data_IF_905326419605
#
_entry.id   IF_905326419605
#
_cell.length_a   1.000
_cell.length_b   1.000
_cell.length_c   1.000
_cell.angle_alpha   90.00
_cell.angle_beta   90.00
_cell.angle_gamma   90.00
#
_symmetry.space_group_name_H-M   'P 1'
#
loop_
_entity.id
_entity.type
_entity.pdbx_description
1 polymer ?
#
# COMPACT_ATOMS: atom_id res chain seq x y z
N UNK A 1 -2.96 -10.77 -9.98
CA UNK A 1 -4.17 -11.26 -9.66
C UNK A 1 -3.93 -12.22 -9.34
N UNK A 2 -5.48 -12.84 -8.31
CA UNK A 2 -5.48 -13.52 -7.54
C UNK A 2 -6.66 -14.67 -8.51
N UNK A 3 -6.36 -15.89 -7.73
CA UNK A 3 -7.02 -17.39 -8.29
C UNK A 3 -8.59 -17.10 -8.40
N UNK A 4 -9.27 -16.79 -7.84
CA UNK A 4 -10.33 -16.43 -7.50
C UNK A 4 -11.04 -15.52 -7.95
N UNK A 5 -12.12 -15.47 -8.31
CA UNK A 5 -12.88 -14.25 -9.19
C UNK A 5 -13.77 -13.43 -8.23
N UNK A 6 -13.66 -12.80 -6.92
CA UNK A 6 -14.10 -11.89 -6.06
C UNK A 6 -13.40 -10.92 -6.34
N UNK A 7 -14.22 -9.68 -6.77
CA UNK A 7 -13.21 -8.39 -6.83
C UNK A 7 -12.03 -8.00 -5.32
N UNK A 8 -12.56 -8.42 -4.45
CA UNK A 8 -12.01 -8.09 -2.86
C UNK A 8 -10.92 -9.39 -2.94
N UNK A 9 -10.06 -9.40 -2.25
CA UNK A 9 -8.71 -10.28 -1.77
C UNK A 9 -8.81 -9.80 -0.14
N UNK A 10 -8.53 -11.05 0.08
CA UNK A 10 -8.39 -11.38 1.87
C UNK A 10 -6.99 -12.15 1.93
N UNK A 11 -6.70 -12.52 3.18
CA UNK A 11 -5.70 -13.30 3.35
C UNK A 11 -5.12 -14.56 3.14
N UNK A 12 -6.36 -15.46 2.58
CA UNK A 12 -6.02 -16.74 2.00
C UNK A 12 -5.54 -16.67 0.85
N UNK A 13 -6.06 -15.28 0.27
CA UNK A 13 -5.66 -15.01 -1.28
C UNK A 13 -4.35 -14.91 -1.40
N UNK A 14 -3.43 -15.52 -2.50
CA UNK A 14 -2.12 -15.25 -2.83
C UNK A 14 -1.88 -15.22 -4.31
N UNK A 15 -1.08 -14.04 -4.83
CA UNK A 15 -0.44 -13.87 -6.07
C UNK A 15 0.09 -15.06 -6.82
N UNK A 16 -0.42 -14.98 -7.96
CA UNK A 16 0.12 -16.62 -9.10
C UNK A 16 1.57 -15.84 -9.74
N UNK A 17 2.25 -16.44 -9.21
CA UNK A 17 4.02 -15.70 -9.13
C UNK A 17 3.97 -16.17 -11.00
N UNK A 18 3.36 -17.30 -11.62
CA UNK A 18 3.45 -17.52 -13.02
C UNK A 18 2.67 -16.45 -14.06
N UNK A 19 1.85 -15.69 -13.95
CA UNK A 19 1.03 -14.95 -14.28
C UNK A 19 1.79 -13.80 -14.53
N UNK A 20 2.37 -13.37 -13.23
CA UNK A 20 3.23 -12.05 -12.86
C UNK A 20 4.21 -11.95 -13.68
N UNK A 21 5.25 -13.19 -14.10
CA UNK A 21 6.33 -13.66 -14.14
C UNK A 21 5.96 -13.40 -16.35
N UNK A 22 4.87 -13.56 -16.36
CA UNK A 22 4.20 -13.39 -17.91
C UNK A 22 4.40 -11.59 -18.32
N UNK A 23 3.44 -11.11 -17.23
CA UNK A 23 3.51 -9.70 -17.69
C UNK A 23 4.08 -8.76 -17.66
N UNK A 24 5.69 -9.26 -17.28
CA UNK A 24 7.13 -8.50 -17.41
C UNK A 24 6.54 -7.40 -17.06
N UNK A 25 6.20 -6.66 -15.91
CA UNK A 25 5.90 -5.26 -15.76
C UNK A 25 6.69 -4.33 -14.71
N UNK A 26 7.08 -3.54 -14.53
CA UNK A 26 7.70 -3.31 -13.58
C UNK A 26 8.15 -3.71 -12.06
N UNK A 27 6.88 -4.05 -11.44
CA UNK A 27 6.55 -4.36 -10.93
C UNK A 27 6.78 -5.90 -10.47
N UNK A 28 6.97 -6.77 -11.25
CA UNK A 28 7.07 -7.95 -11.32
C UNK A 28 8.31 -8.54 -10.73
N UNK A 29 9.34 -8.34 -10.68
CA UNK A 29 10.61 -8.56 -9.20
C UNK A 29 10.35 -8.13 -7.90
N UNK A 30 9.85 -7.39 -8.34
CA UNK A 30 9.30 -7.03 -6.68
C UNK A 30 7.95 -8.26 -6.17
N UNK A 31 7.10 -7.86 -6.73
CA UNK A 31 5.97 -8.74 -6.47
C UNK A 31 6.06 -10.63 -6.15
N UNK A 32 6.69 -10.68 -7.50
CA UNK A 32 7.66 -12.41 -6.93
C UNK A 32 7.88 -12.69 -6.01
N UNK A 33 9.26 -11.95 -5.95
CA UNK A 33 10.11 -11.73 -4.60
C UNK A 33 9.22 -11.67 -3.16
N UNK A 34 8.40 -11.07 -2.95
CA UNK A 34 8.08 -10.64 -1.44
C UNK A 34 6.99 -12.24 -1.59
N UNK A 35 6.18 -12.37 -2.46
CA UNK A 35 5.29 -13.52 -2.60
C UNK A 35 6.32 -15.11 -2.02
N UNK A 36 7.21 -14.83 -3.01
CA UNK A 36 7.99 -16.28 -2.63
C UNK A 36 8.60 -16.13 -1.11
N UNK A 37 9.00 -14.94 -0.88
CA UNK A 37 9.55 -14.74 0.57
C UNK A 37 8.59 -14.96 1.55
N UNK A 38 7.72 -14.49 1.70
CA UNK A 38 6.27 -15.10 2.37
C UNK A 38 5.91 -16.43 2.45
N UNK A 39 5.72 -16.96 1.39
CA UNK A 39 5.46 -18.76 1.57
C UNK A 39 6.27 -19.04 2.07
N UNK A 40 8.01 -19.22 1.98
CA UNK A 40 8.79 -19.86 2.50
C UNK A 40 9.24 -18.99 4.03
N UNK A 41 8.97 -18.38 4.46
CA UNK A 41 9.09 -18.34 5.98
C UNK A 41 7.62 -18.68 6.68
N UNK A 42 6.57 -18.51 6.12
CA UNK A 42 5.35 -19.15 6.88
C UNK A 42 5.39 -21.21 6.85
N UNK A 43 5.93 -21.25 5.57
CA UNK A 43 6.52 -23.24 5.24
C UNK A 43 7.61 -23.34 6.73
N UNK A 44 8.56 -22.73 6.66
CA UNK A 44 9.82 -22.39 7.79
C UNK A 44 9.29 -22.48 9.00
N UNK A 45 8.20 -21.48 9.24
CA UNK A 45 7.71 -21.31 10.81
C UNK A 45 7.05 -22.58 11.18
N UNK A 46 6.19 -22.96 10.10
CA UNK A 46 4.98 -23.89 10.48
C UNK A 46 6.15 -25.49 11.02
N UNK A 47 7.03 -25.59 9.72
CA UNK A 47 8.11 -27.02 10.05
C UNK A 47 8.69 -27.02 11.51
N UNK A 48 9.30 -25.65 11.80
CA UNK A 48 10.29 -25.48 13.18
C UNK A 48 9.10 -24.77 14.82
N UNK A 49 7.76 -25.06 14.46
CA UNK A 49 7.08 -24.89 15.56
C UNK A 49 6.94 -23.00 15.72
N UNK A 50 7.06 -22.55 15.29
CA UNK A 50 7.75 -20.65 14.87
C UNK A 50 6.27 -19.94 14.90
N UNK A 51 5.66 -19.25 15.79
CA UNK A 51 4.75 -18.68 16.00
C UNK A 51 4.67 -17.42 15.29
N UNK A 52 4.58 -17.85 13.57
CA UNK A 52 5.03 -15.97 12.43
C UNK A 52 3.78 -15.52 12.37
N UNK A 53 3.98 -14.73 12.54
CA UNK A 53 2.33 -13.64 11.80
C UNK A 53 3.39 -12.49 10.47
N UNK A 54 1.96 -12.35 9.96
CA UNK A 54 2.82 -11.28 8.31
C UNK A 54 1.74 -10.24 8.70
N UNK A 55 2.50 -9.03 8.36
CA UNK A 55 1.67 -8.03 7.69
C UNK A 55 1.45 -7.47 6.63
N UNK A 56 1.02 -7.61 5.68
CA UNK A 56 0.84 -6.92 4.29
C UNK A 56 -0.13 -6.04 4.07
N UNK A 57 0.77 -4.70 4.00
CA UNK A 57 0.21 -3.47 3.91
C UNK A 57 0.17 -2.95 2.59
N UNK A 58 -0.70 -1.93 2.10
CA UNK A 58 -1.26 -1.30 0.77
C UNK A 58 -0.01 -0.79 0.75
N UNK A 59 -0.28 0.58 -0.29
CA UNK A 59 0.29 1.53 -0.42
C UNK A 59 1.00 2.63 1.40
N UNK A 60 2.01 2.14 1.72
CA UNK A 60 2.73 2.86 3.02
C UNK A 60 2.54 4.38 2.66
N UNK A 61 1.66 5.39 3.46
CA UNK A 61 2.16 6.84 3.07
C UNK A 61 2.12 7.37 4.72
N UNK A 62 2.20 8.56 4.45
CA UNK A 62 2.71 9.41 5.63
C UNK A 62 3.94 10.22 5.62
N UNK A 63 4.52 10.57 7.04
CA UNK A 63 5.59 10.93 7.36
C UNK A 63 6.56 10.30 7.00
N UNK A 64 7.84 10.65 7.37
CA UNK A 64 9.36 9.67 6.94
C UNK A 64 10.48 10.35 7.52
N UNK A 65 11.79 9.34 8.65
CA UNK A 65 12.28 9.70 9.07
C UNK A 65 13.84 9.88 7.71
N UNK A 66 13.42 9.00 6.97
CA UNK A 66 14.67 8.52 5.83
C UNK A 66 15.10 9.80 5.41
N UNK A 67 16.56 9.76 4.44
CA UNK A 67 16.97 10.84 3.92
C UNK A 67 16.84 10.95 2.71
N UNK A 68 16.12 10.15 2.06
CA UNK A 68 15.12 10.22 1.04
C UNK A 68 13.74 9.94 1.19
N UNK A 69 13.26 10.62 0.22
CA UNK A 69 11.78 10.02 0.21
C UNK A 69 11.46 8.53 -0.16
N UNK A 70 10.76 7.39 0.44
CA UNK A 70 10.26 6.31 0.42
C UNK A 70 9.51 6.19 -0.84
N UNK A 71 9.99 5.19 -1.39
CA UNK A 71 9.35 5.18 -2.57
C UNK A 71 7.82 4.63 -2.66
N UNK A 72 7.40 4.25 -1.67
CA UNK A 72 5.45 4.41 -1.26
C UNK A 72 5.17 5.51 -1.63
N UNK A 73 5.85 6.63 -1.03
CA UNK A 73 5.34 7.54 -0.31
C UNK A 73 5.17 8.80 -1.53
N UNK A 74 6.94 8.95 -2.31
CA UNK A 74 7.17 9.32 -3.94
C UNK A 74 5.41 9.19 -4.90
N UNK A 75 5.45 7.72 -5.12
CA UNK A 75 3.99 6.88 -5.65
C UNK A 75 3.21 7.36 -5.21
N UNK A 76 2.70 7.92 -4.16
CA UNK A 76 1.75 7.90 -3.63
C UNK A 76 1.12 9.81 -3.67
N UNK A 77 2.54 10.18 -3.85
CA UNK A 77 2.50 11.83 -4.42
C UNK A 77 2.74 12.10 -5.99
N UNK A 78 2.80 11.34 -6.72
CA UNK A 78 2.98 11.19 -8.24
C UNK A 78 2.41 12.72 -8.74
N UNK A 79 0.99 12.61 -8.29
CA UNK A 79 -0.01 14.10 -8.63
C UNK A 79 0.86 15.49 -8.23
N UNK A 80 1.19 15.21 -7.57
CA UNK A 80 1.89 16.61 -6.52
C UNK A 80 3.35 16.77 -6.96
N UNK A 81 4.03 15.75 -7.61
CA UNK A 81 5.45 15.47 -7.49
C UNK A 81 6.16 15.34 -9.01
N UNK A 82 5.11 15.17 -9.92
CA UNK A 82 5.22 14.78 -11.39
C UNK A 82 5.64 13.15 -11.45
N UNK A 83 5.55 12.98 -12.65
CA UNK A 83 6.08 11.26 -13.08
C UNK A 83 7.34 11.01 -13.01
N UNK A 84 7.84 10.14 -12.07
CA UNK A 84 9.11 9.35 -12.65
C UNK A 84 9.69 8.88 -14.13
N UNK A 85 10.84 8.81 -13.92
CA UNK A 85 11.18 8.12 -14.81
C UNK A 85 10.80 6.44 -15.50
N UNK A 86 9.38 6.03 -14.38
CA UNK A 86 9.16 4.64 -14.74
C UNK A 86 7.14 4.94 -14.48
N UNK A 87 7.33 4.53 -15.32
CA UNK A 87 5.85 4.15 -16.12
C UNK A 87 4.88 3.81 -15.00
N UNK A 88 4.66 3.69 -13.96
CA UNK A 88 3.65 3.84 -12.81
C UNK A 88 3.03 4.68 -12.74
N UNK A 89 1.66 4.21 -13.29
CA UNK A 89 0.65 5.15 -12.74
C UNK A 89 -0.67 4.66 -12.03
N UNK A 90 -1.08 5.88 -11.32
CA UNK A 90 -1.92 5.23 -10.32
C UNK A 90 -2.95 4.11 -10.54
N UNK A 91 -3.63 2.82 -9.97
CA UNK A 91 -4.50 2.12 -10.22
C UNK A 91 -5.95 2.51 -10.32
N UNK A 92 -7.12 2.28 -10.87
CA UNK A 92 -8.59 3.03 -10.64
C UNK A 92 -8.89 2.65 -9.39
N UNK A 93 -8.64 2.12 -8.10
CA UNK A 93 -8.20 2.28 -6.51
C UNK A 93 -7.58 2.17 -6.43
N UNK A 94 -7.36 2.70 -5.56
CA UNK A 94 -5.60 3.57 -4.58
C UNK A 94 -5.68 2.91 -3.22
N UNK A 95 -4.92 1.67 -2.48
CA UNK A 95 -5.08 1.43 -1.05
C UNK A 95 -3.88 1.99 -0.02
N UNK A 96 -4.26 2.86 0.57
CA UNK A 96 -3.27 3.34 1.37
C UNK A 96 -3.48 2.81 3.12
N UNK A 97 -2.57 3.13 3.66
CA UNK A 97 -2.30 2.36 5.06
C UNK A 97 -1.17 3.71 5.32
N UNK A 98 -1.25 4.69 6.64
CA UNK A 98 -0.64 5.13 6.99
C UNK A 98 0.77 4.01 7.89
N UNK A 99 2.23 5.16 7.93
CA UNK A 99 3.14 4.07 8.43
C UNK A 99 3.27 3.95 9.76
N UNK A 100 2.48 4.68 10.72
CA UNK A 100 1.96 4.47 12.24
C UNK A 100 0.90 3.62 12.37
N UNK A 101 -0.02 3.39 11.28
CA UNK A 101 -0.70 1.87 11.65
C UNK A 101 -0.17 0.91 11.37
N UNK A 102 0.45 0.52 10.25
CA UNK A 102 1.68 0.02 10.38
C UNK A 102 2.13 -0.69 11.03
N UNK A 103 3.34 0.19 11.65
CA UNK A 103 3.85 0.11 13.19
C UNK A 103 3.10 -0.39 14.18
N UNK A 104 1.61 0.24 14.69
CA UNK A 104 1.00 -0.29 15.11
C UNK A 104 0.37 -1.49 15.40
N UNK A 105 -0.22 -1.92 14.47
CA UNK A 105 -0.59 -3.39 13.56
C UNK A 105 0.43 -4.46 14.06
N UNK A 106 1.76 -4.12 13.77
CA UNK A 106 2.71 -4.92 14.19
C UNK A 106 2.73 -5.10 15.75
N UNK A 107 3.10 -4.03 16.38
CA UNK A 107 2.85 -3.87 17.72
C UNK A 107 1.47 -4.73 18.52
N UNK A 108 0.44 -4.18 17.79
CA UNK A 108 -0.86 -5.10 18.36
C UNK A 108 -0.77 -6.44 17.96
N UNK A 109 -0.62 -6.92 16.93
CA UNK A 109 -0.55 -8.23 16.81
C UNK A 109 0.46 -9.04 17.50
N UNK A 110 1.99 -8.58 18.16
CA UNK A 110 2.47 -9.37 18.85
C UNK A 110 2.65 -9.41 20.41
N UNK A 111 2.11 -8.40 20.91
CA UNK A 111 1.99 -7.85 22.18
C UNK A 111 0.36 -8.03 22.68
N UNK A 112 -0.04 -7.86 21.99
CA UNK A 112 -2.04 -7.37 22.47
C UNK A 112 -3.10 -8.78 22.29
N UNK A 113 -2.89 -9.18 20.95
CA UNK A 113 -3.68 -9.94 20.77
C UNK A 113 -3.19 -11.83 20.62
N UNK A 114 -3.47 -12.20 21.82
CA UNK A 114 -2.63 -13.12 21.44
C UNK A 114 -3.00 -14.47 20.85
N UNK A 115 -4.05 -14.62 20.42
CA UNK A 115 -4.67 -15.23 19.13
C UNK A 115 -3.84 -14.93 17.61
N UNK A 116 -3.14 -14.33 17.55
CA UNK A 116 -2.27 -13.57 16.43
C UNK A 116 -1.77 -14.84 15.53
N UNK A 117 -2.11 -15.40 14.84
CA UNK A 117 -1.47 -16.31 13.35
C UNK A 117 -1.96 -16.02 11.95
N UNK A 118 -0.73 -16.45 11.30
CA UNK A 118 -0.77 -16.40 9.98
C UNK A 118 -0.60 -14.65 9.47
N UNK A 119 -1.56 -14.51 8.33
CA UNK A 119 -1.55 -13.23 7.39
C UNK A 119 -2.52 -12.70 7.79
N UNK A 120 -2.48 -10.83 7.86
CA UNK A 120 -2.87 -10.04 8.28
C UNK A 120 -2.65 -8.67 7.03
N UNK A 121 -3.86 -8.81 6.38
CA UNK A 121 -4.12 -7.59 5.72
C UNK A 121 -4.12 -6.29 6.32
N UNK A 122 -3.01 -5.53 6.04
CA UNK A 122 -3.12 -3.69 6.18
C UNK A 122 -3.43 -2.72 5.86
N UNK A 123 -4.61 -2.33 5.07
CA UNK A 123 -5.44 -1.39 4.13
C UNK A 123 -6.65 -0.68 4.49
N UNK A 124 -6.12 0.23 5.21
CA UNK A 124 -7.00 1.45 5.93
C UNK A 124 -8.03 2.34 5.28
N UNK A 125 -7.29 2.55 4.07
CA UNK A 125 -8.15 3.58 3.04
C UNK A 125 -8.20 3.13 1.55
N UNK A 126 -9.43 3.16 0.52
CA UNK A 126 -9.67 2.44 -0.86
C UNK A 126 -10.14 3.97 -1.02
N UNK A 127 -9.69 4.73 -2.26
CA UNK A 127 -10.01 5.89 -2.58
C UNK A 127 -9.44 5.89 -4.53
N UNK A 128 -10.86 6.00 -5.23
CA UNK A 128 -10.28 6.35 -7.10
C UNK A 128 -9.48 7.12 -6.93
N UNK A 129 -8.28 7.07 -8.28
CA UNK A 129 -7.95 7.84 -8.81
C UNK A 129 -8.48 9.34 -8.69
N UNK A 130 -9.53 9.57 -9.41
CA UNK A 130 -10.42 10.78 -10.00
C UNK A 130 -10.60 11.39 -8.13
N UNK A 131 -11.10 10.66 -7.22
CA UNK A 131 -11.90 11.10 -6.03
C UNK A 131 -10.20 11.47 -4.97
N UNK A 132 -9.38 10.98 -5.51
CA UNK A 132 -7.83 11.26 -4.93
C UNK A 132 -7.54 12.30 -5.87
N UNK A 133 -7.62 13.05 -7.11
CA UNK A 133 -7.32 14.13 -7.31
C UNK A 133 -8.26 15.72 -6.99
N UNK A 134 -9.50 14.81 -6.76
CA UNK A 134 -10.45 16.46 -6.35
C UNK A 134 -10.31 16.37 -4.68
N UNK A 135 -9.74 15.47 -3.99
CA UNK A 135 -8.73 15.67 -2.44
C UNK A 135 -8.16 16.06 -2.56
N UNK A 136 -6.92 15.74 -3.55
CA UNK A 136 -5.84 16.72 -3.34
C UNK A 136 -6.09 18.44 -4.08
N UNK A 137 -6.82 19.05 -4.75
CA UNK A 137 -7.17 19.88 -5.21
C UNK A 137 -7.78 21.00 -3.92
N UNK A 138 -8.70 20.46 -3.66
CA UNK A 138 -9.68 20.45 -2.46
C UNK A 138 -8.86 21.09 -1.50
N UNK A 139 -7.98 20.52 -1.19
CA UNK A 139 -6.81 20.52 0.36
C UNK A 139 -5.65 20.90 0.17
N UNK A 140 -5.25 21.05 -1.21
CA UNK A 140 -3.71 21.25 -1.77
C UNK A 140 -4.03 22.29 -2.72
N UNK A 141 -4.19 23.73 -2.61
CA UNK A 141 -4.98 24.28 -4.20
C UNK A 141 -3.30 25.02 -4.58
N UNK A 142 -2.37 24.88 -3.92
CA UNK A 142 -1.06 25.45 -4.13
C UNK A 142 -0.35 24.44 -5.12
N UNK A 143 -0.68 23.26 -5.43
CA UNK A 143 -0.37 22.35 -6.13
C UNK A 143 -1.48 21.87 -7.76
N UNK A 144 -2.47 23.20 -7.55
CA UNK A 144 -3.27 23.01 -8.50
C UNK A 144 -2.78 22.54 -10.33
N UNK A 145 -2.07 23.07 -10.93
CA UNK A 145 -1.38 23.84 -11.54
C UNK A 145 -0.67 22.02 -12.22
N UNK A 146 0.25 21.15 -10.99
CA UNK A 146 0.58 20.27 -11.19
C UNK A 146 -0.49 19.38 -11.12
N UNK A 147 -1.25 19.16 -10.03
CA UNK A 147 -2.76 18.18 -10.33
C UNK A 147 -3.41 18.31 -11.84
N UNK A 148 -3.47 19.32 -12.28
CA UNK A 148 -4.41 19.40 -13.84
C UNK A 148 -3.39 19.12 -14.97
N UNK A 149 -2.11 19.21 -14.52
CA UNK A 149 -1.54 18.64 -15.80
C UNK A 149 -0.83 17.55 -15.79
N UNK A 150 -1.37 16.90 -14.54
CA UNK A 150 -1.22 15.11 -14.39
C UNK A 150 -2.00 14.09 -15.69
N UNK A 151 -1.18 13.34 -16.10
CA UNK A 151 -1.74 12.70 -17.51
C UNK A 151 -1.85 10.78 -16.86
N UNK A 152 -2.78 10.37 -16.73
CA UNK A 152 -2.58 9.01 -16.66
C UNK A 152 -1.97 8.36 -17.99
N UNK A 153 -1.30 7.28 -17.44
CA UNK A 153 -0.75 6.58 -18.86
C UNK A 153 -2.12 5.77 -18.87
N UNK A 154 -2.30 5.23 -20.66
CA UNK A 154 -3.63 4.58 -20.55
C UNK A 154 -2.77 3.34 -20.61
N UNK A 155 -2.48 2.96 -19.56
CA UNK A 155 -2.51 1.40 -19.31
C UNK A 155 -4.15 0.81 -19.49
N UNK A 156 -3.54 -0.18 -20.38
CA UNK A 156 -4.64 -1.04 -20.20
C UNK A 156 -5.26 -1.83 -18.60
N UNK A 157 -6.86 -1.48 -18.40
CA UNK A 157 -6.83 -1.53 -17.28
C UNK A 157 -6.51 -2.73 -16.40
N UNK A 158 -5.60 -2.81 -15.99
CA UNK A 158 -4.72 -3.86 -14.90
C UNK A 158 -5.63 -4.10 -13.81
N UNK A 159 -6.77 -4.61 -14.01
CA UNK A 159 -7.25 -4.62 -12.60
C UNK A 159 -6.65 -4.79 -11.49
N UNK A 160 -6.48 -4.04 -10.42
CA UNK A 160 -6.01 -4.20 -8.79
C UNK A 160 -7.42 -4.53 -8.58
N UNK A 161 -6.33 -5.69 -7.53
CA UNK A 161 -7.81 -6.65 -6.71
C UNK A 161 -7.57 -5.57 -5.48
N UNK A 162 -9.18 -5.08 -4.76
CA UNK A 162 -9.36 -4.23 -3.67
C UNK A 162 -9.25 -5.19 -2.18
N UNK A 163 -8.64 -4.77 -1.40
CA UNK A 163 -7.90 -5.37 -0.25
C UNK A 163 -9.00 -5.36 1.17
N UNK A 164 -9.26 -6.63 1.99
CA UNK A 164 -9.84 -7.01 2.93
C UNK A 164 -8.93 -6.69 3.73
N UNK A 165 -8.93 -5.67 5.27
CA UNK A 165 -8.64 -5.63 6.31
C UNK A 165 -9.42 -6.12 7.34
N UNK A 166 -10.68 -6.55 6.64
CA UNK A 166 -11.82 -7.41 7.59
C UNK A 166 -11.15 -8.43 8.72
N UNK A 167 -10.24 -9.04 8.78
CA UNK A 167 -9.40 -10.19 9.60
C UNK A 167 -8.67 -9.12 10.87
N UNK A 168 -8.60 -8.08 10.10
CA UNK A 168 -7.22 -7.42 11.47
C UNK A 168 -8.19 -6.44 12.33
N UNK A 169 -9.37 -5.88 11.13
CA UNK A 169 -9.81 -5.63 12.25
C UNK A 169 -11.21 -5.90 13.71
N UNK A 170 -11.56 -7.15 12.92
CA UNK A 170 -12.50 -7.92 14.03
C UNK A 170 -11.42 -8.36 15.09
N UNK A 171 -9.91 -8.38 15.16
CA UNK A 171 -9.34 -8.49 16.94
C UNK A 171 -9.65 -7.46 17.50
N UNK A 172 -10.22 -6.51 16.63
CA UNK A 172 -10.25 -4.93 17.59
C UNK A 172 -9.27 -3.72 17.28
N UNK A 173 -8.17 -4.63 16.38
CA UNK A 173 -6.99 -3.28 16.16
C UNK A 173 -7.97 -2.00 15.47
N UNK A 174 -7.71 -0.69 15.65
CA UNK A 174 -8.20 0.39 15.30
C UNK A 174 -6.97 1.31 14.10
N UNK A 175 -7.50 1.49 13.06
CA UNK A 175 -6.57 2.79 12.28
C UNK A 175 -6.76 3.91 12.85
N UNK A 176 -6.06 4.64 13.27
CA UNK A 176 -6.02 6.41 13.76
C UNK A 176 -6.06 7.07 12.91
N UNK A 177 -5.13 6.99 11.68
CA UNK A 177 -5.05 7.69 10.84
C UNK A 177 -5.87 7.32 9.03
N UNK A 178 -6.52 8.49 8.72
CA UNK A 178 -6.95 8.84 7.44
C UNK A 178 -5.98 9.73 6.78
N UNK A 179 -7.12 9.35 4.79
CA UNK A 179 -6.46 9.85 3.88
C UNK A 179 -5.49 11.33 3.91
N UNK A 180 -6.22 12.14 5.13
CA UNK A 180 -5.62 13.47 5.39
C UNK A 180 -4.28 13.46 6.00
N UNK A 181 -4.46 13.04 7.64
CA UNK A 181 -2.91 12.46 8.30
C UNK A 181 -1.80 12.24 7.55
N UNK A 182 -2.22 11.29 6.36
CA UNK A 182 -1.46 10.52 5.98
C UNK A 182 -0.28 11.86 4.33
N UNK A 183 -1.48 12.47 4.15
CA UNK A 183 -1.04 13.50 2.90
C UNK A 183 -0.22 14.68 3.93
N UNK A 184 -1.12 15.04 4.80
CA UNK A 184 -0.37 16.08 5.41
C UNK A 184 1.03 16.12 5.68
N UNK A 185 1.10 14.72 6.58
CA UNK A 185 2.88 14.41 7.38
C UNK A 185 3.71 14.12 6.14
N UNK A 186 3.26 13.49 4.73
CA UNK A 186 4.01 13.39 4.14
C UNK A 186 4.70 14.92 3.30
N UNK A 187 3.53 15.75 2.83
CA UNK A 187 3.76 17.08 2.58
C UNK A 187 4.60 17.85 3.26
N UNK A 188 4.71 17.43 5.17
CA UNK A 188 5.40 18.75 5.43
C UNK A 188 6.55 17.70 5.77
N UNK A 189 6.85 16.56 5.86
CA UNK A 189 8.02 15.97 5.56
C UNK A 189 9.25 16.32 3.98
N UNK A 190 8.73 16.79 2.88
CA UNK A 190 8.94 17.09 1.90
C UNK A 190 9.30 18.72 1.92
N UNK A 191 8.40 19.33 2.72
CA UNK A 191 8.44 20.43 2.69
C UNK A 191 10.07 20.92 3.37
N UNK A 192 10.29 19.95 4.51
CA UNK A 192 11.19 20.43 5.51
C UNK A 192 12.67 19.79 4.93
N UNK A 193 12.30 18.74 4.06
CA UNK A 193 13.29 18.70 3.60
C UNK A 193 13.80 18.71 2.14
N UNK A 194 13.33 20.25 1.36
CA UNK A 194 13.53 20.53 0.41
C UNK A 194 12.72 19.94 -0.90
N UNK A 195 12.12 18.65 -0.74
CA UNK A 195 11.51 18.35 -2.34
C UNK A 195 10.41 19.08 -2.25
N UNK A 196 9.94 19.79 -1.61
CA UNK A 196 8.74 20.66 -2.14
C UNK A 196 8.73 22.42 -1.38
#
# INVERSE_FOLDING_TARGET
MVENSSDIVDENSWTNVDIVRALKNFASSYTISKTLTEKAALEFAEKNGINLVTVIPTWIHGPFITPQIPGSVRSSMEMILGHQNYNMSYPPYVPFVHVDDVTNAHIFLLEKYSNAKGRYICSAVEITREKLAEFLLTRYPEFQKQINEYTWASSEEVKCPRFSSKKLLETGFKYKHGLEEMYDGAIECCKQRSIL
#
